data_IF_315328129452
#
_entry.id   IF_315328129452
#
_cell.length_a   1.000
_cell.length_b   1.000
_cell.length_c   1.000
_cell.angle_alpha   90.00
_cell.angle_beta   90.00
_cell.angle_gamma   90.00
#
_symmetry.space_group_name_H-M   'P 1'
#
loop_
_entity.id
_entity.type
_entity.pdbx_description
1 polymer ?
#
# COMPACT_ATOMS: atom_id res chain seq x y z
N UNK A 1 0.77 -8.65 -17.94
CA UNK A 1 0.91 -7.63 -16.87
C UNK A 1 1.00 -8.71 -15.26
N UNK A 2 1.61 -8.63 -14.89
CA UNK A 2 1.78 -9.06 -13.45
C UNK A 2 0.90 -8.79 -12.90
N UNK A 3 0.33 -8.86 -11.59
CA UNK A 3 -0.48 -8.67 -10.74
C UNK A 3 0.54 -8.28 -9.27
N UNK A 4 0.06 -6.94 -9.15
CA UNK A 4 1.28 -6.39 -7.56
C UNK A 4 0.95 -6.61 -6.56
N UNK A 5 1.72 -7.38 -5.66
CA UNK A 5 2.10 -7.75 -4.42
C UNK A 5 1.26 -6.95 -3.48
N UNK A 6 0.50 -7.70 -2.72
CA UNK A 6 0.05 -6.64 -1.66
C UNK A 6 1.07 -6.99 -0.38
N UNK A 7 1.72 -6.27 0.15
CA UNK A 7 2.56 -5.97 1.70
C UNK A 7 2.40 -4.93 2.35
N UNK A 8 2.37 -5.22 3.51
CA UNK A 8 2.47 -3.67 4.63
C UNK A 8 4.00 -2.98 4.49
N UNK A 9 3.89 -1.70 4.26
CA UNK A 9 5.20 -1.47 3.78
C UNK A 9 6.21 -1.21 5.20
N UNK A 10 5.41 -1.62 6.32
CA UNK A 10 6.01 -1.44 7.33
C UNK A 10 6.66 -2.42 7.99
N UNK A 11 5.73 -3.41 8.09
CA UNK A 11 6.51 -5.16 8.59
C UNK A 11 6.46 -6.02 7.40
N UNK A 12 6.04 -5.72 6.09
CA UNK A 12 6.11 -6.46 5.29
C UNK A 12 4.87 -8.04 5.39
N UNK A 13 4.04 -7.58 6.07
CA UNK A 13 3.13 -9.08 6.23
C UNK A 13 1.97 -8.96 4.70
N UNK A 14 2.03 -10.04 4.56
CA UNK A 14 0.90 -10.12 3.33
C UNK A 14 -0.41 -10.42 3.91
N UNK A 15 -1.33 -9.74 3.20
CA UNK A 15 -3.16 -10.02 3.95
C UNK A 15 -3.14 -11.28 2.80
N UNK A 16 -3.86 -12.24 3.54
CA UNK A 16 -4.36 -13.24 2.90
C UNK A 16 -6.20 -12.61 2.10
N UNK A 17 -6.92 -13.56 1.61
CA UNK A 17 -8.09 -13.28 1.15
C UNK A 17 -8.84 -13.23 2.45
N UNK A 18 -8.69 -13.88 3.50
CA UNK A 18 -9.85 -13.64 4.61
C UNK A 18 -9.44 -12.55 5.48
N UNK A 19 -8.45 -11.64 5.11
CA UNK A 19 -8.19 -10.32 5.91
C UNK A 19 -9.19 -9.03 5.87
N UNK A 20 -9.86 -8.59 7.07
CA UNK A 20 -11.01 -7.73 6.79
C UNK A 20 -10.50 -6.24 7.72
N UNK A 21 -11.73 -5.30 7.02
CA UNK A 21 -11.52 -4.18 7.37
C UNK A 21 -13.09 -3.44 7.51
N UNK A 22 -13.37 -2.81 8.44
CA UNK A 22 -14.58 -2.34 8.30
C UNK A 22 -14.82 -0.46 8.15
N UNK A 23 -15.58 -0.41 7.26
CA UNK A 23 -15.89 0.81 6.88
C UNK A 23 -16.07 1.66 7.76
N UNK A 24 -15.61 1.97 8.56
CA UNK A 24 -16.04 2.73 9.85
C UNK A 24 -15.40 4.57 9.61
N UNK A 25 -15.96 5.22 9.96
CA UNK A 25 -17.12 5.41 10.55
C UNK A 25 -18.51 5.65 9.26
N UNK A 26 -17.99 5.22 8.43
CA UNK A 26 -18.82 5.37 7.19
C UNK A 26 -20.16 4.09 7.48
N UNK A 27 -20.06 3.11 6.11
CA UNK A 27 -21.64 2.22 6.59
C UNK A 27 -21.31 0.84 7.12
N UNK A 28 -19.67 0.91 7.88
CA UNK A 28 -19.62 -0.47 8.25
C UNK A 28 -19.81 -1.67 7.46
N UNK A 29 -19.38 -1.74 6.29
CA UNK A 29 -19.21 -2.79 5.35
C UNK A 29 -17.95 -3.16 5.62
N UNK A 30 -17.76 -4.97 6.05
CA UNK A 30 -16.69 -5.37 5.98
C UNK A 30 -16.02 -6.36 4.77
N UNK A 31 -15.04 -5.62 4.46
CA UNK A 31 -14.31 -6.41 3.24
C UNK A 31 -13.08 -6.89 3.14
N UNK A 32 -12.49 -7.01 2.22
CA UNK A 32 -10.99 -7.29 1.90
C UNK A 32 -10.32 -5.93 1.44
N UNK A 33 -10.13 -4.80 1.83
CA UNK A 33 -9.61 -3.45 1.15
C UNK A 33 -9.13 -3.71 -0.11
N UNK A 34 -7.95 -4.65 -0.27
CA UNK A 34 -7.43 -5.22 -1.57
C UNK A 34 -8.19 -5.42 -3.01
N UNK A 35 -9.16 -5.80 -2.37
CA UNK A 35 -10.29 -6.85 -3.64
C UNK A 35 -11.00 -5.72 -4.17
N UNK A 36 -10.82 -4.04 -4.27
CA UNK A 36 -11.09 -3.08 -4.31
C UNK A 36 -10.93 -1.94 -4.72
N UNK A 37 -8.86 -1.78 -4.41
CA UNK A 37 -8.00 -1.07 -4.28
C UNK A 37 -8.85 0.09 -3.62
N UNK A 38 -9.32 -0.29 -2.41
CA UNK A 38 -9.61 0.70 -0.81
C UNK A 38 -11.07 0.86 -1.15
N UNK A 39 -11.59 0.86 -2.46
CA UNK A 39 -13.02 1.49 -2.56
C UNK A 39 -14.50 0.35 -1.70
N UNK A 40 -15.06 0.97 -0.83
CA UNK A 40 -16.09 0.36 -0.20
C UNK A 40 -17.36 0.16 -1.12
N UNK A 41 -17.31 -1.34 -0.65
CA UNK A 41 -18.61 -1.84 -2.10
C UNK A 41 -19.91 -1.54 -1.44
N UNK A 42 -20.20 -0.82 -0.02
CA UNK A 42 -21.46 -0.71 0.48
C UNK A 42 -21.74 0.50 0.25
N UNK A 43 -20.55 1.59 0.11
CA UNK A 43 -21.15 3.18 -0.27
C UNK A 43 -19.77 3.78 -0.77
N UNK A 44 -19.23 3.27 -1.61
CA UNK A 44 -18.15 4.07 -2.70
C UNK A 44 -17.26 4.83 -1.85
N UNK A 45 -17.47 4.63 -1.15
CA UNK A 45 -16.29 6.12 -0.44
C UNK A 45 -14.93 5.06 -0.60
N UNK A 46 -13.70 6.16 -0.77
CA UNK A 46 -12.15 5.51 -1.61
C UNK A 46 -11.50 6.00 0.21
N UNK A 47 -10.74 4.41 0.33
CA UNK A 47 -10.16 4.65 1.61
C UNK A 47 -9.00 4.97 1.13
N UNK A 48 -8.11 5.77 1.68
CA UNK A 48 -6.34 6.26 1.50
C UNK A 48 -5.79 5.72 1.87
N UNK A 49 -6.20 5.26 3.15
CA UNK A 49 -5.20 4.50 4.24
C UNK A 49 -5.62 3.33 4.13
N UNK A 50 -4.88 2.22 5.22
CA UNK A 50 -4.84 0.78 5.63
C UNK A 50 -4.28 0.60 6.28
N UNK A 51 -4.78 0.37 7.83
CA UNK A 51 -4.56 -0.41 8.81
C UNK A 51 -3.88 -1.46 8.50
N UNK A 52 -2.51 -2.16 8.96
CA UNK A 52 -1.64 -3.81 9.04
C UNK A 52 -2.70 -3.97 9.91
N UNK A 53 -3.07 -5.34 9.82
CA UNK A 53 -3.62 -6.33 10.77
C UNK A 53 -2.95 -7.25 11.82
N UNK A 54 -1.59 -6.99 11.34
CA UNK A 54 -0.36 -7.58 12.02
C UNK A 54 -0.02 -6.81 12.93
N UNK A 55 0.56 -5.74 12.55
CA UNK A 55 1.91 -4.40 13.33
C UNK A 55 0.96 -2.94 13.52
N UNK A 56 -0.10 -3.23 13.51
CA UNK A 56 -1.11 -1.91 13.48
C UNK A 56 -0.44 -0.85 13.09
N UNK A 57 0.29 -0.95 12.15
CA UNK A 57 0.96 0.68 11.26
C UNK A 57 -0.57 1.20 10.62
N UNK A 58 -0.79 2.20 10.27
CA UNK A 58 -2.03 2.59 9.05
C UNK A 58 -0.73 3.53 8.29
N UNK A 59 -0.54 2.65 6.99
CA UNK A 59 -0.17 3.40 6.10
C UNK A 59 -0.76 3.82 4.38
N UNK A 60 -0.24 4.39 3.87
CA UNK A 60 -1.19 5.21 2.62
C UNK A 60 -1.42 3.57 1.82
N UNK A 61 -2.78 3.63 1.31
CA UNK A 61 -2.82 2.66 0.60
C UNK A 61 -1.99 2.00 -0.82
N UNK A 62 -2.18 3.03 -1.58
CA UNK A 62 -1.10 2.85 -2.40
C UNK A 62 0.15 1.88 -2.32
N UNK A 63 0.93 2.08 -1.13
CA UNK A 63 1.92 1.90 -0.55
C UNK A 63 1.99 0.69 0.21
N UNK A 64 1.15 0.07 -0.59
CA UNK A 64 0.87 -1.50 -0.28
C UNK A 64 1.22 -2.56 -1.26
N UNK A 65 1.10 -1.57 -2.14
CA UNK A 65 1.40 -2.30 -3.72
C UNK A 65 2.66 -2.72 -4.19
N UNK A 66 3.31 -3.49 -4.26
CA UNK A 66 4.93 -3.64 -4.72
C UNK A 66 4.87 -4.46 -6.03
N UNK A 67 5.57 -3.17 -6.82
CA UNK A 67 5.73 -4.05 -8.11
C UNK A 67 6.75 -5.30 -8.66
N UNK A 68 5.92 -5.75 -8.98
CA UNK A 68 7.09 -7.29 -8.64
C UNK A 68 8.07 -7.39 -9.59
N UNK A 69 8.56 -6.29 -10.43
CA UNK A 69 9.70 -6.28 -10.99
C UNK A 69 10.45 -4.58 -11.06
N UNK A 70 9.87 -3.88 -9.82
CA UNK A 70 10.46 -3.54 -9.13
C UNK A 70 11.14 -2.99 -7.90
N UNK A 71 12.19 -3.86 -7.40
CA UNK A 71 12.56 -4.18 -6.71
C UNK A 71 14.02 -3.17 -6.59
N UNK A 72 13.95 -1.64 -6.98
CA UNK A 72 15.04 -0.95 -7.15
C UNK A 72 14.16 0.64 -6.88
N UNK A 73 13.35 1.04 -6.25
CA UNK A 73 12.83 2.34 -6.05
C UNK A 73 12.80 3.32 -4.95
N UNK A 74 14.55 3.08 -4.68
CA UNK A 74 15.01 4.56 -3.74
C UNK A 74 16.30 5.12 -4.59
N UNK A 75 15.46 6.38 -4.81
CA UNK A 75 15.85 7.32 -5.40
C UNK A 75 16.40 8.09 -4.52
N UNK A 76 18.02 7.68 -4.15
CA UNK A 76 18.25 8.83 -3.00
C UNK A 76 19.70 8.81 -3.08
N UNK A 77 19.88 10.04 -4.00
CA UNK A 77 21.20 10.59 -4.06
C UNK A 77 21.41 11.19 -5.78
N UNK A 78 20.97 12.46 -5.89
CA UNK A 78 21.25 13.74 -7.15
C UNK A 78 22.32 14.37 -6.13
N UNK A 79 23.94 13.73 -5.77
CA UNK A 79 24.89 14.34 -5.48
C UNK A 79 25.75 14.79 -6.33
N UNK A 80 26.37 16.03 -6.27
CA UNK A 80 26.73 17.07 -7.57
C UNK A 80 28.04 16.76 -6.76
N UNK A 81 28.87 16.29 -7.95
CA UNK A 81 30.46 16.81 -7.50
C UNK A 81 30.64 17.52 -8.85
N UNK A 82 31.00 18.76 -9.55
CA UNK A 82 31.64 19.63 -10.29
C UNK A 82 32.77 19.06 -10.91
N UNK A 83 32.86 19.29 -12.29
CA UNK A 83 33.57 19.03 -12.78
C UNK A 83 35.74 19.75 -12.54
N UNK A 84 35.87 18.67 -12.30
CA UNK A 84 37.56 18.89 -11.79
C UNK A 84 38.51 18.03 -12.93
N UNK A 85 38.82 19.25 -13.63
CA UNK A 85 39.91 18.75 -14.93
C UNK A 85 39.94 18.25 -16.62
N UNK A 86 40.04 18.92 -17.02
CA UNK A 86 41.50 19.83 -17.25
C UNK A 86 41.21 20.77 -18.32
#
# INVERSE_FOLDING_TARGET
MPTPEIRCPACRWKPGPDARWSCVPRCGTVWNTFATGGLCPGCGVRWHRTQCLACGVVSPHRDWYVDPDGADGTDTTRERDLATQG
#
